data_IF_744455384128
#
_entry.id   IF_744455384128
#
_cell.length_a   1.000
_cell.length_b   1.000
_cell.length_c   1.000
_cell.angle_alpha   90.00
_cell.angle_beta   90.00
_cell.angle_gamma   90.00
#
_symmetry.space_group_name_H-M   'P 1'
#
loop_
_entity.id
_entity.type
_entity.pdbx_description
1 polymer ?
#
# COMPACT_ATOMS: atom_id res chain seq x y z
N UNK A 1 12.12 -18.63 16.92
CA UNK A 1 11.61 -18.13 15.70
C UNK A 1 11.45 -16.88 15.94
N UNK A 2 12.04 -15.64 15.33
CA UNK A 2 11.12 -14.39 15.45
C UNK A 2 9.72 -14.05 14.06
N UNK A 3 8.63 -13.44 14.98
CA UNK A 3 7.89 -13.83 14.65
C UNK A 3 7.69 -13.12 12.94
N UNK A 4 6.98 -13.20 12.11
CA UNK A 4 6.77 -12.91 10.69
C UNK A 4 6.36 -11.09 10.80
N UNK A 5 7.41 -10.54 10.26
CA UNK A 5 7.26 -8.79 10.53
C UNK A 5 6.67 -8.31 9.19
N UNK A 6 5.58 -7.48 9.07
CA UNK A 6 5.03 -6.79 7.58
C UNK A 6 6.21 -5.62 7.71
N UNK A 7 6.48 -5.64 6.27
CA UNK A 7 7.19 -3.98 5.52
C UNK A 7 6.02 -3.10 4.65
N UNK A 8 5.82 -1.94 4.62
CA UNK A 8 4.90 -0.94 4.90
C UNK A 8 5.72 0.10 3.64
N UNK A 9 6.37 -0.32 2.26
CA UNK A 9 6.62 0.85 0.96
C UNK A 9 5.44 1.72 0.86
N UNK A 10 5.90 3.42 0.85
CA UNK A 10 4.83 4.15 0.44
C UNK A 10 5.04 4.99 -0.38
N UNK A 11 4.67 5.91 -1.51
CA UNK A 11 5.16 6.71 -2.17
C UNK A 11 4.32 8.25 -1.96
N UNK A 12 5.57 8.93 -1.67
CA UNK A 12 4.38 10.40 -1.96
C UNK A 12 5.05 11.47 -2.51
N UNK A 13 4.34 12.28 -2.82
CA UNK A 13 4.31 13.46 -4.19
C UNK A 13 4.06 14.94 -2.98
N UNK A 14 3.46 14.87 -1.85
CA UNK A 14 2.37 15.98 -1.06
C UNK A 14 2.92 17.29 -1.28
N UNK A 15 2.63 18.17 -1.37
CA UNK A 15 3.15 19.77 -1.35
C UNK A 15 3.01 20.27 0.45
N UNK A 16 4.59 20.86 0.44
CA UNK A 16 5.01 21.38 1.81
C UNK A 16 4.10 21.80 3.16
N UNK A 17 3.24 22.55 3.06
CA UNK A 17 2.32 23.42 3.60
C UNK A 17 1.51 23.16 4.25
N UNK A 18 0.38 21.87 3.77
CA UNK A 18 -0.55 21.42 4.07
C UNK A 18 0.16 20.47 5.33
N UNK A 19 1.06 19.93 5.10
CA UNK A 19 1.72 18.65 5.47
C UNK A 19 2.49 18.88 7.32
N UNK A 20 3.02 20.30 6.92
CA UNK A 20 3.05 20.72 8.24
C UNK A 20 1.70 20.98 9.48
N UNK A 21 1.16 21.63 8.89
CA UNK A 21 -0.27 22.12 9.21
C UNK A 21 -0.92 20.56 10.27
N UNK A 22 -1.37 19.62 9.29
CA UNK A 22 -1.67 18.34 9.21
C UNK A 22 -1.20 17.57 10.54
N UNK A 23 0.35 17.93 10.39
CA UNK A 23 1.53 17.09 11.27
C UNK A 23 1.34 17.22 12.84
N UNK A 24 0.88 18.89 12.89
CA UNK A 24 0.99 20.08 14.19
C UNK A 24 -0.79 19.72 14.09
N UNK A 25 -1.47 19.82 14.29
CA UNK A 25 -2.90 18.84 14.84
C UNK A 25 -3.37 18.16 14.90
N UNK A 26 -1.91 16.50 13.83
CA UNK A 26 -2.33 15.48 14.83
C UNK A 26 -1.25 15.09 15.86
N UNK A 27 -0.39 15.88 16.19
CA UNK A 27 0.34 16.35 17.36
C UNK A 27 -0.33 16.65 18.64
N UNK A 28 -1.47 17.36 18.99
CA UNK A 28 -1.96 18.38 19.21
C UNK A 28 -3.47 17.37 19.74
N UNK A 29 -3.71 16.56 18.75
CA UNK A 29 -5.11 16.15 19.03
C UNK A 29 -5.08 14.47 19.19
N UNK A 30 -4.05 13.65 19.16
CA UNK A 30 -3.66 12.70 19.22
C UNK A 30 -2.91 11.93 19.96
N UNK A 31 -2.60 10.84 20.82
CA UNK A 31 -1.68 10.36 21.80
C UNK A 31 -0.84 9.95 20.90
N UNK A 32 0.67 10.01 21.18
CA UNK A 32 1.70 9.36 20.39
C UNK A 32 1.58 7.81 20.63
N UNK A 33 1.32 6.72 19.65
CA UNK A 33 1.53 5.35 20.12
C UNK A 33 0.08 4.72 19.56
N UNK A 34 -1.13 5.75 19.54
CA UNK A 34 -2.48 5.37 19.51
C UNK A 34 -2.74 6.05 17.60
N UNK A 35 -2.45 4.60 17.14
CA UNK A 35 -2.86 4.66 15.41
C UNK A 35 -4.64 5.14 15.21
N UNK A 36 -5.04 4.50 16.23
CA UNK A 36 -6.70 4.60 15.99
C UNK A 36 -6.70 6.41 15.88
N UNK A 37 -6.12 7.16 17.39
CA UNK A 37 -6.71 8.46 17.76
C UNK A 37 -6.25 9.42 16.60
N UNK A 38 -4.68 8.83 15.94
CA UNK A 38 -4.20 9.13 14.91
C UNK A 38 -5.17 9.70 13.61
N UNK A 39 -5.78 8.58 13.09
CA UNK A 39 -6.72 8.37 12.22
C UNK A 39 -8.22 9.19 12.37
N UNK A 40 -8.53 9.74 13.51
CA UNK A 40 -9.49 9.95 13.72
C UNK A 40 -9.44 11.33 14.30
N UNK A 41 -8.08 12.19 14.21
CA UNK A 41 -7.54 13.37 14.04
C UNK A 41 -7.40 13.68 12.74
N UNK A 42 -6.78 12.73 12.00
CA UNK A 42 -6.79 13.04 10.64
C UNK A 42 -8.29 13.55 9.49
N UNK A 43 -8.93 12.81 10.08
CA UNK A 43 -10.98 12.75 9.51
C UNK A 43 -11.09 14.16 10.02
N UNK A 44 -10.83 14.83 11.41
CA UNK A 44 -11.05 15.64 11.97
C UNK A 44 -10.78 16.93 10.98
N UNK A 45 -8.92 16.82 10.83
CA UNK A 45 -8.36 17.77 10.12
C UNK A 45 -9.37 18.14 8.77
N UNK A 46 -9.58 16.59 7.87
CA UNK A 46 -10.18 16.50 6.86
C UNK A 46 -11.35 17.57 6.45
N UNK A 47 -11.93 17.11 7.43
CA UNK A 47 -13.69 18.07 7.10
C UNK A 47 -13.14 19.33 7.91
N UNK A 48 -12.03 19.82 8.16
CA UNK A 48 -12.19 21.16 8.44
C UNK A 48 -11.54 21.77 7.82
N UNK A 49 -10.42 21.42 6.72
CA UNK A 49 -10.07 22.05 5.56
C UNK A 49 -10.34 21.65 4.32
N UNK A 50 -11.73 21.94 4.44
CA UNK A 50 -12.71 21.61 3.25
C UNK A 50 -12.80 20.16 2.41
N UNK A 51 -12.20 19.18 3.35
CA UNK A 51 -12.13 18.26 2.64
C UNK A 51 -10.60 17.67 2.31
N UNK A 52 -10.23 16.42 1.71
CA UNK A 52 -9.22 16.26 1.55
C UNK A 52 -8.86 14.38 0.76
N UNK A 53 -8.50 14.04 -0.07
CA UNK A 53 -8.15 13.25 -0.77
C UNK A 53 -7.84 11.69 -0.42
N UNK A 54 -7.81 11.73 0.92
CA UNK A 54 -7.51 10.23 1.64
C UNK A 54 -8.79 9.88 1.84
N UNK A 55 -8.71 8.05 1.44
CA UNK A 55 -9.49 7.27 1.64
C UNK A 55 -10.77 7.24 2.90
N UNK A 56 -9.74 7.99 4.14
CA UNK A 56 -10.78 8.08 4.91
C UNK A 56 -11.85 7.40 5.70
N UNK A 57 -12.47 7.48 6.48
CA UNK A 57 -12.92 6.80 7.63
C UNK A 57 -14.78 5.93 7.09
N UNK A 58 -14.88 6.32 5.89
CA UNK A 58 -16.34 5.65 4.95
C UNK A 58 -15.83 4.44 4.22
N UNK A 59 -14.72 4.24 3.12
CA UNK A 59 -14.11 3.68 2.57
C UNK A 59 -12.83 2.76 3.10
N UNK A 60 -12.34 3.42 4.08
CA UNK A 60 -11.01 2.77 4.46
C UNK A 60 -11.75 1.34 4.92
N UNK A 61 -12.47 1.67 6.38
CA UNK A 61 -13.04 0.18 6.89
C UNK A 61 -13.22 -0.68 5.99
N UNK A 62 -14.16 -0.28 4.52
CA UNK A 62 -14.56 -1.77 3.69
C UNK A 62 -13.14 -2.26 3.53
N UNK A 63 -12.09 -1.17 2.98
CA UNK A 63 -10.70 -2.32 2.34
C UNK A 63 -10.56 -3.02 3.48
N UNK A 64 -10.16 -2.53 4.30
CA UNK A 64 -9.76 -3.23 5.66
C UNK A 64 -10.73 -4.91 6.02
N UNK A 65 -12.27 -4.59 6.04
CA UNK A 65 -13.11 -5.92 5.91
C UNK A 65 -13.16 -6.84 4.76
N UNK A 66 -13.19 -6.17 3.74
CA UNK A 66 -13.60 -6.74 2.51
C UNK A 66 -12.39 -7.57 2.01
N UNK A 67 -10.93 -7.13 2.35
CA UNK A 67 -10.33 -7.32 1.30
C UNK A 67 -8.73 -7.76 2.33
N UNK A 68 -8.36 -7.01 3.14
CA UNK A 68 -7.23 -7.17 4.58
C UNK A 68 -8.01 -8.84 5.46
N UNK A 69 -8.89 -8.11 5.82
CA UNK A 69 -9.89 -9.43 6.65
C UNK A 69 -9.52 -10.91 6.51
N UNK A 70 -9.74 -11.17 5.39
CA UNK A 70 -9.53 -12.29 4.44
C UNK A 70 -8.71 -12.82 3.48
N UNK A 71 -7.98 -11.34 3.22
CA UNK A 71 -6.65 -11.91 2.73
C UNK A 71 -4.97 -12.66 3.44
N UNK A 72 -4.49 -13.45 2.64
CA UNK A 72 -3.39 -13.79 3.20
C UNK A 72 -2.46 -14.03 2.33
N UNK A 73 -0.98 -13.56 2.51
CA UNK A 73 0.06 -13.90 1.53
C UNK A 73 -0.24 -15.54 1.01
N UNK A 74 0.36 -15.28 -0.11
CA UNK A 74 0.41 -16.88 -1.06
C UNK A 74 1.45 -17.92 0.03
N UNK A 75 2.26 -16.91 0.34
CA UNK A 75 3.26 -17.59 1.23
C UNK A 75 3.08 -18.09 2.68
N UNK A 76 3.37 -19.00 3.44
CA UNK A 76 3.09 -18.65 4.93
C UNK A 76 4.53 -17.87 5.63
N UNK A 77 4.41 -16.60 5.80
CA UNK A 77 5.38 -15.76 6.74
C UNK A 77 5.42 -16.67 7.93
N UNK A 78 6.76 -17.29 7.75
CA UNK A 78 7.10 -18.05 9.12
C UNK A 78 8.50 -17.45 9.55
N UNK A 79 9.31 -16.61 9.25
CA UNK A 79 10.39 -15.91 9.73
C UNK A 79 10.57 -14.47 9.33
N UNK A 80 11.17 -14.00 10.31
CA UNK A 80 11.87 -12.59 9.65
C UNK A 80 13.07 -12.27 8.35
N UNK A 81 12.77 -13.11 7.80
CA UNK A 81 13.18 -13.50 6.44
C UNK A 81 12.32 -13.82 5.33
N UNK A 82 11.37 -13.54 6.00
CA UNK A 82 10.33 -14.10 4.82
C UNK A 82 9.08 -13.15 5.07
N UNK A 83 9.27 -11.54 5.34
CA UNK A 83 8.21 -10.62 5.78
C UNK A 83 6.99 -10.56 4.42
N UNK A 84 5.82 -10.13 4.96
CA UNK A 84 4.83 -9.79 4.35
C UNK A 84 5.07 -8.18 3.89
N UNK A 85 5.15 -8.02 2.59
CA UNK A 85 5.45 -6.58 1.82
C UNK A 85 4.29 -5.72 1.01
N UNK A 86 4.04 -4.98 1.77
CA UNK A 86 2.70 -4.01 1.00
C UNK A 86 3.29 -2.72 0.54
N UNK A 87 3.25 -2.01 -1.09
CA UNK A 87 3.42 -1.58 -1.93
C UNK A 87 2.30 -0.69 -1.79
N UNK A 88 2.68 0.83 -1.38
CA UNK A 88 1.57 1.92 -1.66
C UNK A 88 2.20 3.14 -2.63
N UNK A 89 1.13 3.05 -3.71
CA UNK A 89 1.84 4.17 -4.33
C UNK A 89 0.13 5.63 -4.24
N UNK A 90 0.68 6.62 -4.00
CA UNK A 90 0.09 7.69 -3.36
C UNK A 90 -0.39 7.94 -2.03
N UNK A 91 0.61 8.03 -0.86
CA UNK A 91 0.84 8.27 0.44
C UNK A 91 -0.17 9.41 1.03
N UNK A 92 0.23 10.46 -0.11
CA UNK A 92 -0.30 11.95 0.54
C UNK A 92 0.34 12.24 2.21
N UNK A 93 -1.05 12.31 3.10
CA UNK A 93 -0.80 12.51 4.50
C UNK A 93 -0.59 11.38 5.63
N UNK A 94 -0.67 10.17 4.79
CA UNK A 94 0.04 8.90 5.38
C UNK A 94 -1.48 7.76 6.34
N UNK A 95 -2.76 8.74 5.65
CA UNK A 95 -4.23 7.98 6.06
C UNK A 95 -4.17 5.94 5.92
N UNK A 96 -4.03 6.38 4.63
CA UNK A 96 -4.08 4.91 4.47
C UNK A 96 -2.91 4.07 4.69
N UNK A 97 -1.36 4.20 4.96
CA UNK A 97 -0.48 3.81 5.66
C UNK A 97 -0.72 3.61 6.59
N UNK A 98 -1.07 4.43 7.91
CA UNK A 98 -1.44 4.08 9.53
C UNK A 98 -2.28 3.31 9.29
N UNK A 99 -3.73 3.12 8.72
CA UNK A 99 -4.16 2.39 8.66
C UNK A 99 -4.40 1.04 8.23
N UNK A 100 -3.84 0.57 6.88
CA UNK A 100 -3.12 -0.84 6.37
C UNK A 100 -2.00 -1.05 7.41
N UNK A 101 -0.70 -0.52 7.84
CA UNK A 101 0.09 -0.80 8.32
C UNK A 101 -0.59 -1.33 9.96
N UNK A 102 -1.22 -0.66 10.13
CA UNK A 102 -2.16 -1.11 11.17
C UNK A 102 -2.62 -2.55 11.43
N UNK A 103 -3.39 -2.83 10.71
CA UNK A 103 -4.21 -3.97 9.94
C UNK A 103 -2.79 -5.16 10.11
N UNK A 104 -1.90 -4.69 9.05
CA UNK A 104 -0.95 -5.35 8.65
C UNK A 104 0.14 -6.61 10.69
N UNK A 105 -0.11 -5.10 11.18
CA UNK A 105 0.92 -5.51 12.27
C UNK A 105 -0.09 -6.25 13.19
N UNK A 106 -1.57 -6.37 13.47
CA UNK A 106 -2.49 -6.68 14.21
C UNK A 106 -2.47 -8.08 13.60
N UNK A 107 -2.38 -7.95 12.23
CA UNK A 107 -2.47 -9.78 11.94
C UNK A 107 -1.26 -10.65 11.55
N UNK A 108 -0.12 -10.22 12.06
CA UNK A 108 1.62 -10.73 11.25
C UNK A 108 2.38 -10.00 12.45
N UNK A 109 2.18 -9.26 13.43
CA UNK A 109 3.16 -8.99 14.24
C UNK A 109 3.95 -8.10 14.09
N UNK A 110 4.81 -7.77 15.08
CA UNK A 110 5.69 -6.54 14.87
C UNK A 110 7.39 -6.47 15.09
N UNK A 111 8.18 -6.77 14.60
CA UNK A 111 9.44 -6.65 14.67
C UNK A 111 10.54 -5.46 14.15
N UNK A 112 10.81 -4.13 15.41
CA UNK A 112 11.34 -3.27 15.05
C UNK A 112 12.41 -2.82 13.53
N UNK A 113 11.77 -2.20 12.76
CA UNK A 113 12.36 -2.03 11.15
C UNK A 113 12.26 -0.46 11.25
N UNK A 114 12.71 0.52 10.33
CA UNK A 114 12.49 1.81 10.65
C UNK A 114 12.22 2.59 9.19
N UNK A 115 11.03 3.08 9.38
CA UNK A 115 10.77 4.70 8.34
C UNK A 115 9.15 5.15 8.26
N UNK A 116 9.24 6.97 8.87
CA UNK A 116 8.00 7.10 8.39
C UNK A 116 8.09 8.65 8.68
N UNK A 117 7.21 9.55 7.69
CA UNK A 117 7.27 10.97 7.71
C UNK A 117 7.28 11.80 9.05
N UNK A 118 5.86 11.05 9.56
CA UNK A 118 5.21 12.10 10.74
C UNK A 118 3.99 11.26 11.56
N UNK A 119 2.89 11.43 10.54
CA UNK A 119 1.82 10.71 11.26
C UNK A 119 1.67 9.09 11.18
N UNK A 120 2.53 8.20 10.57
CA UNK A 120 3.34 7.09 11.06
C UNK A 120 4.31 6.81 11.91
N UNK A 121 5.06 7.43 12.36
CA UNK A 121 5.67 7.83 13.44
C UNK A 121 5.53 8.35 15.03
N UNK A 122 4.01 9.06 14.88
CA UNK A 122 3.09 9.72 15.34
C UNK A 122 2.14 8.40 16.54
N UNK A 123 1.90 7.58 15.17
CA UNK A 123 1.00 6.81 15.56
C UNK A 123 1.94 5.10 15.88
N UNK A 124 3.16 5.25 16.37
CA UNK A 124 4.05 4.13 16.34
C UNK A 124 4.64 3.22 15.64
N UNK A 125 4.02 2.94 13.98
CA UNK A 125 4.20 2.95 12.90
C UNK A 125 5.57 2.99 11.91
N UNK A 126 6.22 3.82 12.82
CA UNK A 126 7.23 4.30 11.99
C UNK A 126 8.91 3.43 11.95
N UNK A 127 8.11 2.05 12.82
CA UNK A 127 9.03 1.29 12.44
C UNK A 127 8.80 -0.19 11.19
N UNK A 128 7.64 0.34 10.94
CA UNK A 128 7.19 -0.99 9.70
C UNK A 128 6.92 -0.10 8.77
N UNK A 129 6.57 0.96 8.41
CA UNK A 129 6.74 1.76 7.12
C UNK A 129 7.74 2.24 6.66
N UNK A 130 7.89 2.66 4.81
CA UNK A 130 9.05 3.37 4.67
C UNK A 130 8.26 4.34 3.41
N UNK A 131 8.70 5.04 3.62
CA UNK A 131 8.36 6.35 2.26
C UNK A 131 9.38 6.88 1.57
N UNK A 132 8.72 7.27 0.20
CA UNK A 132 9.99 7.03 -0.57
C UNK A 132 9.47 8.48 -1.56
N UNK A 133 10.25 9.40 -1.73
CA UNK A 133 9.77 10.30 -1.98
C UNK A 133 10.11 10.17 -3.54
N UNK A 134 8.83 10.88 -4.67
CA UNK A 134 8.65 10.99 -6.08
C UNK A 134 7.92 9.68 -6.57
N UNK A 135 8.41 9.59 -7.41
CA UNK A 135 7.48 8.83 -8.67
C UNK A 135 7.88 7.08 -8.38
N UNK A 136 7.30 6.23 -9.11
CA UNK A 136 8.18 4.56 -8.75
C UNK A 136 9.48 4.84 -9.32
N UNK A 137 9.36 4.67 -10.41
CA UNK A 137 10.69 4.49 -11.24
C UNK A 137 11.86 4.86 -10.84
N UNK A 138 12.23 6.17 -10.07
CA UNK A 138 13.11 6.33 -9.53
C UNK A 138 13.63 5.69 -7.88
N UNK A 139 12.51 4.59 -7.56
CA UNK A 139 12.93 3.75 -6.51
C UNK A 139 13.39 2.22 -6.68
N UNK A 140 12.87 1.83 -8.13
CA UNK A 140 12.74 0.70 -8.42
C UNK A 140 13.59 -0.40 -8.27
N UNK A 141 15.11 0.54 -8.68
CA UNK A 141 16.65 -0.30 -8.07
C UNK A 141 16.62 -0.59 -6.63
N UNK A 142 16.12 0.78 -6.01
CA UNK A 142 15.78 0.18 -4.47
C UNK A 142 15.17 -1.00 -3.92
N UNK A 143 14.22 -0.84 -4.34
CA UNK A 143 13.11 -2.42 -4.16
C UNK A 143 13.24 -3.32 -4.63
N UNK A 144 14.46 -3.36 -5.77
CA UNK A 144 13.87 -4.85 -6.33
C UNK A 144 15.02 -5.90 -5.97
N UNK A 145 14.92 -7.07 -6.28
CA UNK A 145 15.98 -7.93 -5.70
C UNK A 145 17.76 -7.53 -5.86
N UNK A 146 18.12 -7.17 -4.59
CA UNK A 146 19.75 -7.14 -4.82
C UNK A 146 19.92 -5.62 -3.87
N UNK A 147 18.94 -4.76 -4.38
CA UNK A 147 18.56 -3.22 -3.89
C UNK A 147 18.50 -2.57 -2.27
N UNK A 148 19.04 -1.63 -2.22
CA UNK A 148 19.07 -1.08 -1.10
C UNK A 148 17.89 -1.58 0.15
N UNK A 149 16.43 -1.69 -0.12
CA UNK A 149 15.64 -2.10 0.35
C UNK A 149 15.41 -3.29 0.40
N UNK A 150 15.51 -4.08 -0.21
CA UNK A 150 15.58 -5.38 -0.39
C UNK A 150 16.15 -6.16 0.73
N UNK A 151 17.86 -5.57 1.18
CA UNK A 151 18.55 -5.84 1.66
C UNK A 151 18.19 -5.48 3.47
N UNK A 152 17.58 -4.41 3.27
CA UNK A 152 17.32 -3.72 4.77
C UNK A 152 16.35 -4.06 5.21
N UNK A 153 14.99 -4.44 4.29
CA UNK A 153 14.04 -4.57 4.80
C UNK A 153 14.09 -6.92 5.00
N UNK A 154 15.36 -6.88 4.24
CA UNK A 154 15.45 -8.79 4.28
C UNK A 154 14.16 -9.34 3.18
N UNK A 155 14.07 -8.52 2.68
CA UNK A 155 13.20 -8.99 1.55
C UNK A 155 13.53 -10.41 0.61
N UNK A 156 14.73 -10.66 1.05
CA UNK A 156 15.15 -12.09 0.32
C UNK A 156 14.71 -11.94 -1.18
N UNK A 157 14.80 -10.94 -2.17
CA UNK A 157 14.48 -10.74 -3.79
C UNK A 157 12.59 -11.57 -4.03
N UNK A 158 12.04 -11.54 -3.06
CA UNK A 158 10.15 -12.09 -3.15
C UNK A 158 9.38 -11.36 -3.63
N UNK A 159 10.12 -10.03 -3.64
CA UNK A 159 8.85 -8.73 -4.28
C UNK A 159 7.88 -8.46 -3.02
N UNK A 160 6.74 -7.97 -3.45
CA UNK A 160 5.53 -7.32 -2.81
C UNK A 160 4.47 -8.75 -2.68
N UNK A 161 4.18 -8.11 -2.25
CA UNK A 161 2.34 -9.43 -1.83
C UNK A 161 1.09 -8.49 -2.30
N UNK A 162 1.48 -7.50 -1.90
CA UNK A 162 -0.31 -6.11 -1.92
C UNK A 162 0.38 -4.81 -2.59
N UNK A 163 -0.34 -4.90 -3.65
CA UNK A 163 -0.22 -2.97 -4.13
C UNK A 163 -1.22 -2.42 -3.84
N UNK A 164 -1.24 -0.97 -3.48
CA UNK A 164 -2.48 -0.07 -3.54
C UNK A 164 -2.31 1.03 -4.18
N UNK A 165 -3.32 1.11 -4.88
CA UNK A 165 -2.79 2.41 -5.65
C UNK A 165 -3.96 3.54 -5.46
N UNK A 166 -3.25 4.41 -5.28
CA UNK A 166 -3.98 5.58 -4.47
C UNK A 166 -3.42 6.84 -5.28
N UNK A 167 -2.53 6.84 -6.22
CA UNK A 167 -2.30 8.09 -6.70
C UNK A 167 -2.98 8.92 -8.11
N UNK A 168 -2.31 9.59 -9.25
CA UNK A 168 -2.60 10.05 -10.24
C UNK A 168 -3.63 8.45 -10.87
N UNK A 169 -4.35 8.81 -10.95
CA UNK A 169 -5.59 7.42 -12.21
C UNK A 169 -4.55 6.85 -13.83
N UNK A 170 -4.44 8.09 -14.30
CA UNK A 170 -4.06 7.71 -15.45
C UNK A 170 -2.44 6.91 -15.44
N UNK A 171 -2.04 6.49 -14.55
CA UNK A 171 -0.49 6.03 -14.36
C UNK A 171 -1.45 4.80 -13.91
N UNK A 172 -2.14 4.35 -13.32
CA UNK A 172 -2.62 3.22 -12.54
C UNK A 172 -2.30 2.09 -13.28
N UNK A 173 -2.37 2.08 -14.30
CA UNK A 173 -2.25 1.08 -15.55
C UNK A 173 -0.70 0.64 -16.07
N UNK A 174 -0.34 2.00 -16.42
CA UNK A 174 1.36 2.06 -16.37
C UNK A 174 2.44 1.23 -15.10
N UNK A 175 1.41 1.89 -13.97
CA UNK A 175 2.67 1.49 -12.79
C UNK A 175 2.47 -0.12 -12.33
N UNK A 176 0.93 -0.19 -12.63
CA UNK A 176 0.82 -1.89 -12.93
C UNK A 176 1.68 -2.54 -13.34
N UNK A 177 1.87 -2.41 -14.58
CA UNK A 177 2.61 -3.38 -16.27
C UNK A 177 4.01 -2.47 -15.19
N UNK A 178 4.54 -1.94 -15.13
CA UNK A 178 5.78 -1.69 -14.48
C UNK A 178 6.37 -2.37 -13.83
N UNK A 179 5.72 -2.63 -12.18
CA UNK A 179 5.60 -3.88 -10.94
C UNK A 179 5.75 -5.06 -12.06
N UNK A 180 4.78 -5.47 -12.34
CA UNK A 180 4.47 -6.44 -13.43
C UNK A 180 5.87 -7.05 -14.25
N UNK A 181 6.55 -5.98 -15.02
CA UNK A 181 7.30 -6.28 -15.83
C UNK A 181 8.79 -6.38 -15.37
N UNK A 182 8.79 -5.75 -13.92
CA UNK A 182 9.99 -5.62 -12.86
C UNK A 182 10.65 -6.88 -12.32
N UNK A 183 8.78 -7.61 -11.91
CA UNK A 183 9.16 -8.79 -11.24
C UNK A 183 8.45 -8.26 -9.73
N UNK A 184 8.21 -7.27 -9.36
CA UNK A 184 8.59 -7.04 -8.52
C UNK A 184 6.97 -7.14 -7.67
N UNK A 185 5.51 -7.69 -8.48
CA UNK A 185 4.63 -8.41 -8.30
C UNK A 185 4.81 -9.70 -9.06
N UNK A 186 5.02 -11.05 -8.43
CA UNK A 186 5.18 -12.17 -9.26
C UNK A 186 4.27 -13.33 -8.63
N UNK A 187 4.44 -14.72 -9.36
CA UNK A 187 3.21 -15.90 -9.01
C UNK A 187 1.93 -15.45 -9.05
N UNK A 188 1.27 -16.52 -8.38
CA UNK A 188 -0.56 -16.59 -8.63
C UNK A 188 -0.43 -15.75 -7.19
N UNK A 189 -1.25 -15.29 -6.60
CA UNK A 189 -2.17 -14.50 -5.76
C UNK A 189 -1.87 -13.50 -5.18
N UNK A 190 -0.79 -12.08 -5.24
CA UNK A 190 -0.64 -11.19 -5.49
C UNK A 190 -1.76 -10.64 -5.92
N UNK A 191 -2.14 -9.22 -4.99
CA UNK A 191 -3.36 -8.67 -5.08
C UNK A 191 -2.71 -7.00 -5.39
N UNK A 192 -3.53 -6.62 -6.22
CA UNK A 192 -3.72 -5.53 -6.82
C UNK A 192 -4.66 -4.45 -6.44
N UNK A 193 -5.04 -3.45 -5.68
CA UNK A 193 -6.62 -2.28 -5.05
C UNK A 193 -6.38 -1.43 -5.88
N UNK A 194 -7.08 -1.17 -6.44
CA UNK A 194 -7.29 0.70 -7.15
C UNK A 194 -7.95 1.23 -6.21
N UNK A 195 -8.05 2.33 -5.64
CA UNK A 195 -8.27 3.46 -4.71
C UNK A 195 -9.33 4.10 -6.23
N UNK A 196 -10.69 4.83 -5.98
CA UNK A 196 -11.41 5.79 -6.99
C UNK A 196 -11.09 5.67 -8.52
N UNK A 197 -11.58 4.06 -8.40
CA UNK A 197 -11.36 3.00 -9.91
C UNK A 197 -12.74 3.56 -10.43
N UNK A 198 -12.91 3.33 -11.99
CA UNK A 198 -13.90 3.85 -12.26
C UNK A 198 -13.98 2.61 -13.68
N UNK A 199 -14.50 1.55 -13.02
CA UNK A 199 -14.33 0.02 -13.54
C UNK A 199 -14.64 0.01 -15.18
N UNK A 200 -13.61 -0.90 -16.04
CA UNK A 200 -12.66 -1.71 -15.20
C UNK A 200 -11.32 -0.44 -15.71
N UNK A 201 -10.75 -0.34 -14.35
CA UNK A 201 -9.17 0.21 -14.21
C UNK A 201 -8.10 -0.53 -14.94
N UNK A 202 -8.40 -1.93 -14.90
CA UNK A 202 -7.50 -3.09 -15.36
C UNK A 202 -7.35 -3.84 -16.13
N UNK A 203 -7.19 -3.47 -17.56
CA UNK A 203 -7.66 -4.13 -19.08
C UNK A 203 -6.98 -5.54 -18.97
N UNK A 204 -6.03 -6.01 -18.55
CA UNK A 204 -5.80 -7.35 -18.52
C UNK A 204 -5.71 -8.36 -16.91
N UNK A 205 -6.31 -7.52 -16.37
CA UNK A 205 -6.29 -8.31 -15.01
C UNK A 205 -7.49 -8.62 -14.12
N UNK A 206 -7.94 -9.65 -13.87
CA UNK A 206 -9.16 -10.29 -13.64
C UNK A 206 -9.50 -9.57 -11.85
N UNK A 207 -10.59 -8.63 -12.12
CA UNK A 207 -11.09 -7.92 -11.10
C UNK A 207 -12.12 -9.22 -10.65
N UNK A 208 -11.60 -9.20 -9.16
CA UNK A 208 -12.10 -9.94 -8.40
C UNK A 208 -13.00 -9.63 -7.24
N UNK A 209 -12.64 -8.54 -6.53
CA UNK A 209 -14.10 -7.64 -5.96
C UNK A 209 -13.92 -6.50 -6.59
N UNK A 210 -15.48 -5.67 -6.77
CA UNK A 210 -15.80 -4.13 -6.54
C UNK A 210 -16.31 -4.01 -6.34
N UNK A 211 -16.38 -2.82 -5.34
CA UNK A 211 -17.04 -2.24 -4.25
C UNK A 211 -17.88 -0.54 -4.89
N UNK A 212 -18.59 -0.55 -4.93
CA UNK A 212 -19.50 0.92 -4.88
C UNK A 212 -20.71 1.06 -4.13
N UNK A 213 -20.96 1.75 -3.18
CA UNK A 213 -22.23 1.56 -2.40
C UNK A 213 -23.36 2.51 -3.00
N UNK A 214 -22.97 3.37 -4.16
CA UNK A 214 -23.41 4.70 -4.69
C UNK A 214 -23.65 5.22 -3.93
N UNK A 215 -22.91 5.88 -2.30
CA UNK A 215 -22.89 6.83 -1.85
C UNK A 215 -21.62 7.73 -2.12
N UNK A 216 -20.58 6.62 -2.30
CA UNK A 216 -19.66 7.22 -2.61
C UNK A 216 -19.52 7.37 -4.19
N UNK A 217 -18.32 8.75 -4.81
CA UNK A 217 -18.78 8.71 -5.99
C UNK A 217 -18.18 7.53 -6.96
N UNK A 218 -16.82 7.55 -6.81
CA UNK A 218 -16.33 6.42 -6.88
C UNK A 218 -15.71 5.01 -5.97
N UNK A 219 -15.29 3.77 -6.82
CA UNK A 219 -15.61 2.42 -5.49
C UNK A 219 -13.95 2.28 -5.75
N UNK A 220 -14.18 0.75 -5.11
CA UNK A 220 -12.67 0.20 -4.63
C UNK A 220 -12.62 -1.29 -5.95
N UNK A 221 -11.80 -1.27 -6.45
CA UNK A 221 -11.54 -2.51 -7.37
C UNK A 221 -10.42 -3.18 -6.95
N UNK A 222 -10.32 -4.82 -6.94
CA UNK A 222 -9.56 -5.43 -6.40
C UNK A 222 -9.57 -6.14 -7.20
N UNK A 223 -8.55 -6.83 -8.09
CA UNK A 223 -7.62 -7.58 -9.15
C UNK A 223 -6.80 -8.24 -8.81
N UNK A 224 -6.47 -9.61 -9.28
CA UNK A 224 -5.67 -10.61 -8.63
C UNK A 224 -4.59 -11.06 -9.93
N UNK A 225 -3.49 -11.38 -9.94
CA UNK A 225 -2.76 -12.20 -10.76
C UNK A 225 -3.04 -13.29 -10.66
N UNK A 226 -3.76 -14.05 -11.74
CA UNK A 226 -4.04 -15.45 -12.18
C UNK A 226 -2.60 -15.49 -12.87
N UNK A 227 -2.17 -16.68 -12.86
CA UNK A 227 -1.23 -17.16 -14.21
C UNK A 227 -2.22 -17.60 -15.21
N UNK A 228 -2.18 -16.85 -15.92
CA UNK A 228 -2.24 -17.28 -17.49
C UNK A 228 -0.95 -17.75 -18.13
N UNK A 229 -0.86 -18.70 -18.17
CA UNK A 229 0.55 -18.92 -19.37
C UNK A 229 0.25 -18.16 -20.24
N UNK A 230 1.59 -17.57 -20.26
CA UNK A 230 1.81 -16.77 -21.75
C UNK A 230 1.89 -17.39 -23.07
N UNK A 231 0.90 -17.40 -23.96
CA UNK A 231 1.11 -17.87 -25.21
C UNK A 231 1.77 -17.78 -25.30
N UNK A 232 3.40 -18.06 -25.97
CA UNK A 232 4.20 -17.72 -26.59
C UNK A 232 3.30 -17.63 -27.95
N UNK A 233 3.37 -16.53 -28.65
CA UNK A 233 3.38 -16.53 -29.99
C UNK A 233 4.18 -17.12 -30.75
N UNK A 234 3.91 -18.23 -31.38
CA UNK A 234 5.36 -19.31 -31.56
C UNK A 234 6.13 -18.12 -32.33
N UNK A 235 7.58 -18.46 -32.24
CA UNK A 235 8.46 -18.97 -33.14
C UNK A 235 8.06 -19.38 -34.05
N UNK A 236 6.96 -19.41 -35.28
CA UNK A 236 6.86 -20.04 -36.53
C UNK A 236 8.43 -20.01 -37.50
N UNK A 237 9.00 -21.04 -37.17
CA UNK A 237 9.88 -21.26 -37.60
C UNK A 237 9.71 -21.66 -39.45
N UNK A 238 9.97 -20.71 -40.14
CA UNK A 238 10.60 -20.97 -41.88
C UNK A 238 10.89 -19.47 -42.19
#
# INVERSE_FOLDING_TARGET
>A
MSAPTPHYIAFDNCKEGITTEHAAYIRAHAPRGDGAAVLRAMDDFARRSGGLMHIGDEKGPLVVSKIFGNWSPVRTPISATNPVVMLELGAFLGYSAVLFASVLVAKFGHENVRAARAAADHSGLGDVVTVLDGPLENHLPKILPGGELDKSLRLGGHGVDLVFLDHWKDLYQADAELILADGLLSGPGPLLIADNSTWPTFAHYPTVLEYSDGKVPDGIEVSTLRTTPRTEKGREGQ
#
